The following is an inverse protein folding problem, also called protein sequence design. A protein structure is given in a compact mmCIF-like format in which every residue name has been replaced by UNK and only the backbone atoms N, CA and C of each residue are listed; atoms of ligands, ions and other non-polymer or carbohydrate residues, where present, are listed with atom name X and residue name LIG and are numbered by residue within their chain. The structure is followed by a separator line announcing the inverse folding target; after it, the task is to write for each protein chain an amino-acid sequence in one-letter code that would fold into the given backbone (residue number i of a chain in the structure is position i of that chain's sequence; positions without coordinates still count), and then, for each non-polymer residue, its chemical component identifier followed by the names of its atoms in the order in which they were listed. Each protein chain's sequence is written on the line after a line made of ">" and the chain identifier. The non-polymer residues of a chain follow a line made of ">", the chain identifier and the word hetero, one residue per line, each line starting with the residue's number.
data_IF_591808555150
#
_entry.id   IF_591808555150
#
_cell.length_a   1.000
_cell.length_b   1.000
_cell.length_c   1.000
_cell.angle_alpha   90.00
_cell.angle_beta   90.00
_cell.angle_gamma   90.00
#
_symmetry.space_group_name_H-M   'P 1'
#
loop_
_entity.id
_entity.type
_entity.pdbx_description
1 polymer ?
#
# COMPACT_ATOMS: atom_id res chain seq x y z
N UNK A 1 -21.60 -1.94 -65.76
CA UNK A 1 -21.07 -0.91 -66.63
C UNK A 1 -21.64 0.11 -66.16
N UNK A 2 -20.62 1.08 -66.14
CA UNK A 2 -20.44 2.41 -65.91
C UNK A 2 -20.77 2.55 -63.95
N UNK A 3 -19.57 3.60 -63.54
CA UNK A 3 -18.99 4.42 -64.03
C UNK A 3 -18.04 5.12 -63.10
N UNK A 4 -16.54 4.82 -62.96
CA UNK A 4 -15.63 5.35 -62.12
C UNK A 4 -15.33 6.94 -62.89
N UNK A 5 -15.34 7.94 -61.87
CA UNK A 5 -14.81 9.80 -61.75
C UNK A 5 -14.93 9.90 -60.54
N UNK A 6 -14.21 10.00 -59.96
CA UNK A 6 -12.54 11.11 -59.64
C UNK A 6 -13.05 11.95 -59.04
N UNK A 7 -12.47 12.71 -58.22
CA UNK A 7 -11.76 13.84 -57.71
C UNK A 7 -12.42 15.44 -57.25
N UNK A 8 -12.04 15.49 -56.25
CA UNK A 8 -11.43 16.83 -55.81
C UNK A 8 -12.43 18.07 -55.62
N UNK A 9 -12.07 19.00 -53.97
CA UNK A 9 -11.41 18.96 -53.40
C UNK A 9 -12.06 20.11 -51.74
N UNK A 10 -10.66 20.08 -51.02
CA UNK A 10 -10.51 20.88 -50.00
C UNK A 10 -11.72 21.79 -49.06
N UNK A 11 -12.55 21.35 -48.10
CA UNK A 11 -11.54 22.77 -47.17
C UNK A 11 -12.88 22.28 -45.89
N UNK A 12 -11.29 22.37 -44.67
CA UNK A 12 -11.93 23.12 -43.31
C UNK A 12 -13.46 22.91 -42.86
N UNK A 13 -13.31 21.98 -41.54
CA UNK A 13 -14.32 21.38 -40.23
C UNK A 13 -12.92 21.14 -39.15
N UNK A 14 -12.56 21.94 -38.75
CA UNK A 14 -11.65 21.82 -37.39
C UNK A 14 -12.87 21.26 -36.38
N UNK A 15 -13.18 20.13 -35.82
CA UNK A 15 -13.59 19.36 -35.38
C UNK A 15 -12.80 19.52 -33.76
N UNK A 16 -13.13 20.24 -32.66
CA UNK A 16 -12.21 19.62 -31.53
C UNK A 16 -11.81 18.39 -30.98
N UNK A 17 -10.55 18.14 -30.69
CA UNK A 17 -10.16 17.23 -29.63
C UNK A 17 -10.59 17.63 -28.41
N UNK A 18 -11.82 17.11 -27.62
CA UNK A 18 -12.22 16.93 -26.91
C UNK A 18 -11.48 15.88 -25.73
N UNK A 19 -10.73 15.40 -25.72
CA UNK A 19 -10.28 14.57 -24.90
C UNK A 19 -10.46 15.58 -23.81
N UNK A 20 -11.57 15.07 -22.73
CA UNK A 20 -11.62 15.25 -21.63
C UNK A 20 -10.70 14.15 -20.34
N UNK A 21 -9.47 14.97 -20.23
CA UNK A 21 -8.83 14.95 -19.47
C UNK A 21 -9.37 14.97 -18.05
N UNK A 22 -10.32 14.65 -17.64
CA UNK A 22 -10.28 14.92 -16.54
C UNK A 22 -8.89 14.44 -15.27
N UNK A 23 -8.82 15.76 -14.29
CA UNK A 23 -7.89 15.75 -13.14
C UNK A 23 -7.65 14.96 -12.57
N UNK A 24 -7.35 13.63 -13.44
CA UNK A 24 -6.60 12.31 -12.47
C UNK A 24 -5.73 13.14 -11.36
N UNK A 25 -6.37 13.26 -10.30
CA UNK A 25 -5.89 14.31 -8.84
C UNK A 25 -5.06 13.00 -8.60
N UNK A 26 -3.97 12.66 -9.20
CA UNK A 26 -2.57 12.18 -9.30
C UNK A 26 -1.92 12.90 -7.68
N UNK A 27 -2.91 12.12 -6.59
CA UNK A 27 -2.15 12.24 -4.73
C UNK A 27 -1.02 12.17 -4.86
N UNK A 28 -0.34 13.29 -5.30
CA UNK A 28 1.55 13.51 -5.36
C UNK A 28 1.26 13.38 -3.20
N UNK A 29 0.86 11.98 -3.08
CA UNK A 29 1.40 12.10 -1.75
C UNK A 29 2.89 12.17 -1.47
N UNK A 30 3.37 13.33 -1.39
CA UNK A 30 4.92 13.26 -0.78
C UNK A 30 4.40 12.79 0.31
N UNK A 31 4.80 11.68 0.42
CA UNK A 31 5.46 10.60 1.36
C UNK A 31 7.10 11.11 1.45
N UNK A 32 7.22 11.96 2.77
CA UNK A 32 8.55 12.64 3.19
C UNK A 32 9.43 10.79 2.89
N UNK A 33 10.44 10.70 1.53
CA UNK A 33 11.43 10.24 1.50
C UNK A 33 12.15 9.75 3.03
N UNK A 34 11.56 9.26 3.96
CA UNK A 34 12.44 8.72 5.01
C UNK A 34 12.69 7.31 4.43
N UNK A 35 13.84 7.60 4.31
CA UNK A 35 14.81 5.91 3.56
C UNK A 35 14.20 4.83 4.24
N UNK A 36 13.33 4.00 3.65
CA UNK A 36 12.38 2.89 4.59
C UNK A 36 14.11 1.91 4.79
N UNK A 37 14.14 1.70 6.08
CA UNK A 37 14.12 0.70 7.07
C UNK A 37 15.91 -0.36 6.27
N UNK A 38 16.53 0.21 6.68
CA UNK A 38 17.70 -1.01 7.72
C UNK A 38 17.20 -1.62 8.41
N UNK A 39 16.70 -2.55 9.00
CA UNK A 39 16.10 -3.19 9.78
C UNK A 39 16.77 -3.92 10.54
N UNK A 40 17.36 -2.77 11.47
CA UNK A 40 18.67 -3.44 12.70
C UNK A 40 18.30 -4.01 13.81
N UNK A 41 18.47 -5.01 13.74
CA UNK A 41 18.05 -5.97 14.88
C UNK A 41 19.12 -6.26 15.69
N UNK A 42 18.84 -6.04 16.68
CA UNK A 42 19.64 -5.87 18.30
C UNK A 42 20.11 -6.89 18.41
N UNK A 43 21.48 -6.88 19.11
CA UNK A 43 22.77 -8.13 19.22
C UNK A 43 21.68 -8.91 19.88
N UNK A 44 21.13 -9.08 20.94
CA UNK A 44 20.39 -10.35 21.63
C UNK A 44 19.60 -10.52 20.78
N UNK A 45 18.50 -10.05 19.47
CA UNK A 45 18.07 -10.93 18.83
C UNK A 45 18.40 -11.69 17.96
N UNK A 46 19.58 -11.20 17.34
CA UNK A 46 20.36 -11.69 16.28
C UNK A 46 21.30 -13.20 16.89
N UNK A 47 21.51 -13.04 18.36
CA UNK A 47 22.47 -13.79 18.52
C UNK A 47 21.63 -15.05 19.14
N UNK A 48 20.34 -14.83 19.43
CA UNK A 48 18.93 -15.61 19.86
C UNK A 48 18.53 -16.61 18.22
N UNK A 49 18.44 -15.51 17.19
CA UNK A 49 18.34 -15.96 15.40
C UNK A 49 19.45 -17.05 15.59
N UNK A 50 20.40 -16.24 15.33
CA UNK A 50 21.72 -17.28 15.02
C UNK A 50 22.02 -18.76 15.87
N UNK A 51 21.75 -19.12 17.32
CA UNK A 51 21.48 -20.27 17.53
C UNK A 51 20.06 -20.97 17.13
N UNK A 52 18.94 -20.42 17.11
CA UNK A 52 18.10 -21.16 16.16
C UNK A 52 18.39 -21.45 14.96
N UNK A 53 18.97 -20.63 13.73
CA UNK A 53 19.30 -21.55 12.80
C UNK A 53 20.59 -22.49 13.11
N UNK A 54 21.47 -22.87 13.82
CA UNK A 54 22.16 -23.57 13.85
C UNK A 54 21.85 -25.03 14.55
N UNK A 55 20.75 -24.33 15.65
CA UNK A 55 19.80 -25.61 16.20
C UNK A 55 18.95 -26.10 14.80
N UNK A 56 18.41 -25.65 13.79
CA UNK A 56 17.32 -25.92 13.08
C UNK A 56 18.48 -26.73 11.72
N UNK A 57 19.57 -26.43 11.58
CA UNK A 57 20.26 -27.11 10.72
C UNK A 57 21.22 -28.58 11.32
N UNK A 58 20.82 -28.44 11.98
CA UNK A 58 21.27 -29.69 13.32
C UNK A 58 20.10 -30.66 13.43
N UNK A 59 19.04 -30.00 13.41
CA UNK A 59 18.00 -30.95 13.27
C UNK A 59 17.83 -31.50 11.80
N UNK A 60 17.66 -30.99 10.64
CA UNK A 60 16.83 -31.28 9.63
C UNK A 60 18.04 -31.19 8.48
N UNK A 61 19.17 -30.77 9.16
CA UNK A 61 20.27 -31.29 8.14
C UNK A 61 21.76 -32.36 8.57
N UNK A 62 22.60 -32.63 7.80
CA UNK A 62 23.46 -33.97 7.74
C UNK A 62 24.22 -33.22 8.56
N UNK A 63 24.52 -32.06 7.91
CA UNK A 63 25.93 -30.84 7.72
C UNK A 63 25.38 -29.57 8.97
N UNK A 64 26.42 -29.65 9.95
CA UNK A 64 26.14 -28.56 11.32
C UNK A 64 26.10 -27.20 10.67
N UNK A 65 25.98 -26.07 10.58
CA UNK A 65 26.29 -24.79 10.58
C UNK A 65 27.21 -23.73 11.02
N UNK A 66 28.82 -23.61 11.16
CA UNK A 66 29.44 -22.67 11.73
C UNK A 66 28.77 -21.18 11.92
N UNK A 67 28.80 -20.86 13.12
CA UNK A 67 28.21 -19.23 13.97
C UNK A 67 28.73 -18.32 13.12
N UNK A 68 30.22 -18.14 12.39
CA UNK A 68 30.15 -17.25 11.02
C UNK A 68 29.20 -17.22 9.78
N UNK A 69 28.94 -18.47 9.33
CA UNK A 69 28.06 -18.88 8.10
C UNK A 69 26.85 -18.74 8.49
N UNK A 70 26.45 -18.99 9.54
CA UNK A 70 24.79 -18.38 10.50
C UNK A 70 24.42 -17.11 10.74
N UNK A 71 25.51 -16.53 10.83
CA UNK A 71 25.56 -15.03 10.61
C UNK A 71 25.33 -14.19 9.43
N UNK A 72 26.28 -15.05 8.55
CA UNK A 72 26.24 -14.42 7.11
C UNK A 72 24.55 -14.70 6.31
N UNK A 73 24.32 -16.00 7.05
CA UNK A 73 22.22 -16.20 6.52
C UNK A 73 21.64 -15.30 7.22
N UNK A 74 21.98 -15.07 7.82
CA UNK A 74 20.66 -14.30 8.95
C UNK A 74 21.46 -12.95 8.66
N UNK A 75 21.95 -12.22 7.99
CA UNK A 75 22.10 -11.30 7.07
C UNK A 75 21.74 -10.72 6.15
N UNK A 76 22.17 -11.80 5.17
CA UNK A 76 21.16 -12.04 3.66
C UNK A 76 19.19 -12.25 4.07
N UNK A 77 19.35 -12.66 5.05
CA UNK A 77 17.34 -12.99 5.50
C UNK A 77 17.09 -11.30 5.72
N UNK A 78 17.83 -10.72 6.51
CA UNK A 78 17.25 -9.33 6.79
C UNK A 78 17.16 -8.31 5.81
N UNK A 79 18.45 -8.56 4.89
CA UNK A 79 18.88 -7.21 4.18
C UNK A 79 17.78 -7.65 2.84
N UNK A 80 17.29 -8.84 2.47
CA UNK A 80 16.83 -9.05 1.38
C UNK A 80 15.30 -9.35 1.55
N UNK A 81 15.10 -10.20 2.16
CA UNK A 81 14.01 -10.95 2.80
C UNK A 81 13.12 -9.95 3.58
N UNK A 82 13.49 -9.43 4.65
CA UNK A 82 13.08 -8.55 6.01
C UNK A 82 12.45 -7.35 5.53
N UNK A 83 12.21 -6.60 4.42
CA UNK A 83 11.84 -6.02 4.07
C UNK A 83 10.47 -6.37 3.22
N UNK A 84 10.40 -7.26 2.34
CA UNK A 84 8.89 -7.80 1.89
C UNK A 84 8.26 -7.94 3.16
N UNK A 85 8.84 -8.77 4.11
CA UNK A 85 7.67 -9.28 4.98
C UNK A 85 7.26 -8.35 5.57
N UNK A 86 8.27 -7.16 6.16
CA UNK A 86 7.86 -5.96 6.73
C UNK A 86 6.43 -4.89 5.92
N UNK A 87 6.86 -4.88 4.74
CA UNK A 87 5.52 -4.40 4.29
C UNK A 87 4.22 -4.84 3.88
N UNK A 88 4.48 -6.45 3.95
CA UNK A 88 2.86 -6.92 3.92
C UNK A 88 2.84 -6.96 5.33
N UNK A 89 3.22 -6.86 6.58
CA UNK A 89 2.95 -6.59 7.79
C UNK A 89 1.90 -5.77 7.94
N UNK A 90 2.58 -4.25 7.24
CA UNK A 90 2.39 -3.20 7.61
C UNK A 90 0.53 -2.68 6.38
N UNK A 91 0.46 -3.54 5.55
CA UNK A 91 -0.59 -3.47 4.83
C UNK A 91 -1.63 -3.99 5.27
N UNK A 92 -1.60 -5.14 5.97
CA UNK A 92 -2.53 -6.19 7.25
C UNK A 92 -2.56 -5.08 8.06
N UNK A 93 -1.68 -4.51 8.58
CA UNK A 93 -2.28 -3.66 9.73
C UNK A 93 -3.48 -2.62 9.62
N UNK A 94 -2.88 -2.24 8.53
CA UNK A 94 -3.70 -0.68 7.71
C UNK A 94 -5.01 -1.40 7.42
N UNK A 95 -5.12 -2.27 7.10
CA UNK A 95 -6.36 -2.93 6.77
C UNK A 95 -7.20 -3.53 7.91
N UNK A 96 -6.59 -4.03 8.98
CA UNK A 96 -7.28 -4.15 9.94
C UNK A 96 -7.71 -2.71 10.79
N UNK A 97 -6.90 -2.01 10.83
CA UNK A 97 -7.17 -0.48 11.38
C UNK A 97 -8.48 0.23 10.39
N UNK A 98 -7.74 -0.35 9.09
CA UNK A 98 -8.79 1.38 7.89
C UNK A 98 -10.68 0.44 8.42
N UNK A 99 -11.02 -1.18 8.83
CA UNK A 99 -12.11 -1.66 8.74
C UNK A 99 -12.50 -0.88 10.38
N UNK A 100 -12.09 -0.83 11.18
CA UNK A 100 -12.26 -0.28 12.83
C UNK A 100 -12.19 1.08 12.32
N UNK A 101 -12.11 1.92 11.81
CA UNK A 101 -11.70 3.12 11.61
C UNK A 101 -13.47 3.51 10.58
N UNK A 102 -13.68 2.79 9.91
CA UNK A 102 -14.97 2.51 9.17
C UNK A 102 -15.88 2.30 10.09
N UNK A 103 -15.91 1.38 10.57
CA UNK A 103 -17.34 1.13 11.98
C UNK A 103 -17.60 2.64 12.53
N UNK A 104 -16.56 2.87 13.26
CA UNK A 104 -16.39 4.40 14.17
C UNK A 104 -16.75 5.28 13.54
N UNK A 105 -16.38 5.12 12.40
CA UNK A 105 -17.77 6.87 11.71
C UNK A 105 -18.71 6.57 11.11
N UNK A 106 -19.49 5.20 11.27
CA UNK A 106 -20.40 5.42 11.33
C UNK A 106 -21.67 5.58 12.94
N UNK A 107 -20.57 4.59 13.89
CA UNK A 107 -21.44 4.59 15.05
C UNK A 107 -21.48 5.69 16.04
N UNK A 108 -20.12 6.43 15.78
CA UNK A 108 -20.39 8.40 16.38
C UNK A 108 -20.98 9.14 15.31
N UNK A 109 -21.17 9.18 14.02
CA UNK A 109 -21.64 10.08 13.32
C UNK A 109 -23.11 10.49 14.21
N UNK A 110 -23.02 11.89 14.01
CA UNK A 110 -24.20 12.48 14.88
C UNK A 110 -24.43 13.63 13.81
N UNK A 111 -25.74 13.73 13.02
CA UNK A 111 -26.27 14.60 12.58
C UNK A 111 -25.93 16.32 12.84
N UNK A 112 -25.57 16.98 12.30
CA UNK A 112 -25.10 18.81 12.55
C UNK A 112 -26.56 19.24 12.50
N UNK A 113 -26.84 20.02 13.11
CA UNK A 113 -28.27 21.01 13.61
C UNK A 113 -29.29 20.46 13.53
N UNK A 114 -29.69 19.22 14.48
CA UNK A 114 -30.51 18.94 15.00
C UNK A 114 -31.82 19.64 15.93
N UNK A 115 -31.42 21.23 16.29
CA UNK A 115 -31.93 21.31 16.94
C UNK A 115 -32.96 22.18 17.07
N UNK A 116 -33.22 22.33 15.74
CA UNK A 116 -34.68 22.61 15.19
C UNK A 116 -35.66 21.93 14.52
N UNK A 117 -35.34 20.89 14.64
CA UNK A 117 -35.87 19.77 13.91
C UNK A 117 -36.62 18.84 15.37
N UNK A 118 -35.84 19.06 16.82
CA UNK A 118 -36.58 19.27 18.08
C UNK A 118 -37.49 19.70 18.87
N UNK A 119 -37.88 20.86 17.97
CA UNK A 119 -39.01 21.87 18.97
C UNK A 119 -40.45 21.07 18.65
N UNK A 120 -41.05 20.11 18.91
CA UNK A 120 -42.76 20.44 18.91
C UNK A 120 -43.36 21.58 18.98
N UNK A 121 -44.07 21.23 17.33
CA UNK A 121 -44.69 22.84 17.22
C UNK A 121 -45.50 23.36 17.94
N UNK A 122 -45.18 24.50 18.50
CA UNK A 122 -45.48 25.32 19.30
C UNK A 122 -47.37 25.58 18.64
N UNK A 123 -48.17 25.16 18.94
CA UNK A 123 -49.30 25.16 18.29
C UNK A 123 -49.75 26.45 18.16
N UNK A 124 -49.98 27.07 17.31
CA UNK A 124 -50.52 29.00 17.31
C UNK A 124 -51.90 28.80 17.76
#
# INVERSE_FOLDING_TARGET
>A
MQRCCAARDSRAGRAGRAQSGGPHTRLRITITRGNPMAIELDKDVRDRAIASLQRYFTENMDEPIGNIQAGALLHFFVEEIAPAIYNLAIADAQERLHARVAELDIECHAEPFEYWKKQPGRKR
#
